data_IF_021810176588
#
_entry.id   IF_021810176588
#
_cell.length_a   1.000
_cell.length_b   1.000
_cell.length_c   1.000
_cell.angle_alpha   90.00
_cell.angle_beta   90.00
_cell.angle_gamma   90.00
#
_symmetry.space_group_name_H-M   'P 1'
#
loop_
_entity.id
_entity.type
_entity.pdbx_description
1 polymer ?
#
# COMPACT_ATOMS: atom_id res chain seq x y z
N UNK A 1 -31.70 33.65 -7.21
CA UNK A 1 -30.25 32.98 -6.59
C UNK A 1 -29.54 33.60 -5.85
N UNK A 2 -29.37 33.49 -4.25
CA UNK A 2 -28.41 34.08 -3.31
C UNK A 2 -29.49 34.48 -2.56
N UNK A 3 -30.69 34.62 -2.85
CA UNK A 3 -32.07 34.75 -1.30
C UNK A 3 -31.81 33.93 -0.47
N UNK A 4 -31.94 34.49 1.05
CA UNK A 4 -31.88 33.44 2.14
C UNK A 4 -33.21 33.16 2.10
N UNK A 5 -33.18 31.55 2.94
CA UNK A 5 -32.02 31.43 2.94
C UNK A 5 -31.31 30.06 2.09
N UNK A 6 -30.31 30.25 1.83
CA UNK A 6 -29.61 28.99 0.81
C UNK A 6 -30.21 27.70 0.78
N UNK A 7 -30.48 26.97 -0.30
CA UNK A 7 -30.33 26.19 -1.02
C UNK A 7 -29.65 25.05 -0.78
N UNK A 8 -29.89 24.13 -1.45
CA UNK A 8 -28.58 22.63 -1.58
C UNK A 8 -28.15 23.21 -3.27
N UNK A 9 -28.72 24.42 -3.93
CA UNK A 9 -28.39 24.63 -5.40
C UNK A 9 -27.18 25.81 -5.14
N UNK A 10 -27.32 26.55 -4.26
CA UNK A 10 -26.02 27.08 -4.04
C UNK A 10 -24.88 26.98 -3.13
N UNK A 11 -25.27 25.40 -2.64
CA UNK A 11 -24.22 24.84 -2.37
C UNK A 11 -23.64 23.87 -3.76
N UNK A 12 -23.99 23.77 -4.44
CA UNK A 12 -23.44 23.32 -5.52
C UNK A 12 -23.11 24.56 -6.34
N UNK A 13 -23.59 25.29 -6.48
CA UNK A 13 -22.67 26.40 -6.93
C UNK A 13 -21.51 27.19 -6.36
N UNK A 14 -21.31 26.94 -5.08
CA UNK A 14 -19.91 27.42 -4.10
C UNK A 14 -18.72 26.21 -4.52
N UNK A 15 -19.48 24.73 -4.29
CA UNK A 15 -18.59 23.94 -5.08
C UNK A 15 -17.59 24.00 -6.20
N UNK A 16 -18.73 24.23 -7.37
CA UNK A 16 -18.16 24.51 -8.91
C UNK A 16 -17.48 25.62 -8.61
N UNK A 17 -17.40 26.98 -7.94
CA UNK A 17 -17.02 28.25 -7.76
C UNK A 17 -15.38 27.84 -6.75
N UNK A 18 -14.95 26.65 -5.98
CA UNK A 18 -14.07 26.20 -5.48
C UNK A 18 -13.45 25.57 -6.64
N UNK A 19 -14.11 24.74 -7.49
CA UNK A 19 -13.13 23.76 -8.39
C UNK A 19 -12.51 24.91 -9.34
N UNK A 20 -13.34 25.46 -9.90
CA UNK A 20 -12.53 26.61 -10.64
C UNK A 20 -11.92 27.40 -10.36
N UNK A 21 -11.99 28.04 -9.01
CA UNK A 21 -10.88 29.24 -8.12
C UNK A 21 -9.53 27.76 -7.79
N UNK A 22 -9.90 26.81 -8.02
CA UNK A 22 -8.49 25.61 -7.61
C UNK A 22 -7.97 25.35 -9.29
N UNK A 23 -8.72 25.01 -10.52
CA UNK A 23 -8.42 24.98 -11.02
C UNK A 23 -7.38 25.70 -11.81
N UNK A 24 -7.90 27.26 -11.44
CA UNK A 24 -6.91 28.82 -11.82
C UNK A 24 -5.28 28.54 -10.96
N UNK A 25 -5.75 28.01 -9.45
CA UNK A 25 -4.18 28.02 -9.10
C UNK A 25 -3.63 26.72 -9.46
N UNK A 26 -4.15 26.13 -9.77
CA UNK A 26 -3.56 25.12 -10.62
C UNK A 26 -3.19 25.14 -11.75
N UNK A 27 -3.23 26.48 -12.90
CA UNK A 27 -2.25 26.33 -13.68
C UNK A 27 -1.41 27.68 -13.73
N UNK A 28 -1.41 28.66 -12.51
CA UNK A 28 -1.34 29.49 -12.14
C UNK A 28 0.19 29.53 -11.50
N UNK A 29 -0.18 28.72 -9.90
CA UNK A 29 0.66 28.08 -9.11
C UNK A 29 1.70 26.67 -9.23
N UNK A 30 0.73 25.82 -9.86
CA UNK A 30 0.97 24.30 -10.42
C UNK A 30 0.71 23.75 -9.29
N UNK A 31 0.60 22.48 -8.96
CA UNK A 31 0.24 21.63 -7.95
C UNK A 31 0.90 22.10 -6.61
N UNK A 32 0.12 21.59 -5.28
CA UNK A 32 0.49 21.92 -3.81
C UNK A 32 1.59 21.28 -3.38
N UNK A 33 2.35 22.02 -2.75
CA UNK A 33 3.45 21.49 -2.52
C UNK A 33 3.39 21.34 -0.47
N UNK A 34 3.33 20.07 -0.72
CA UNK A 34 2.82 19.62 0.83
C UNK A 34 4.45 19.46 1.92
N UNK A 35 5.91 18.96 0.94
CA UNK A 35 6.82 19.63 1.47
C UNK A 35 6.85 20.86 2.36
N UNK A 36 5.66 21.88 2.25
CA UNK A 36 6.57 23.36 2.69
C UNK A 36 5.42 23.50 4.04
N UNK A 37 4.54 22.15 4.23
CA UNK A 37 4.15 21.94 5.59
C UNK A 37 4.67 20.79 6.48
N UNK A 38 5.92 20.29 6.40
CA UNK A 38 6.90 19.79 7.15
C UNK A 38 7.08 20.48 8.60
N UNK A 39 7.42 20.31 9.62
CA UNK A 39 7.04 20.66 11.18
C UNK A 39 8.61 21.45 11.22
N UNK A 40 8.35 22.76 11.50
CA UNK A 40 7.52 23.27 12.33
C UNK A 40 6.10 23.88 11.71
N UNK A 41 5.83 24.01 10.69
CA UNK A 41 5.31 24.77 9.73
C UNK A 41 3.42 24.47 10.13
N UNK A 42 3.82 22.92 9.63
CA UNK A 42 2.55 21.58 9.46
C UNK A 42 1.41 22.46 11.40
N UNK A 43 2.08 22.62 12.61
CA UNK A 43 1.73 23.11 13.73
C UNK A 43 1.29 24.36 13.91
N UNK A 44 1.84 25.07 12.85
CA UNK A 44 1.56 26.47 12.96
C UNK A 44 0.33 26.94 12.01
N UNK A 45 0.28 25.79 10.72
CA UNK A 45 -0.90 25.80 10.32
C UNK A 45 -1.85 25.10 10.97
N UNK A 46 -2.04 24.24 11.38
CA UNK A 46 -3.02 23.49 12.09
C UNK A 46 -3.79 24.54 13.48
N UNK A 47 -2.45 25.27 14.05
CA UNK A 47 -2.70 26.55 15.18
C UNK A 47 -3.63 27.74 14.28
N UNK A 48 -3.33 27.96 13.52
CA UNK A 48 -4.33 28.76 12.42
C UNK A 48 -5.41 28.60 11.71
N UNK A 49 -5.67 27.23 11.60
CA UNK A 49 -6.72 26.44 11.09
C UNK A 49 -7.34 25.90 12.61
N UNK A 50 -7.29 26.35 13.39
CA UNK A 50 -8.18 26.17 14.80
C UNK A 50 -9.09 27.45 15.19
N UNK A 51 -7.92 28.41 15.06
CA UNK A 51 -8.61 29.84 15.16
C UNK A 51 -9.18 30.34 14.36
N UNK A 52 -9.07 30.16 13.41
CA UNK A 52 -10.28 30.40 12.22
C UNK A 52 -11.31 29.55 12.31
N UNK A 53 -11.18 27.83 12.70
CA UNK A 53 -12.18 27.55 12.89
C UNK A 53 -13.50 28.30 13.96
N UNK A 54 -12.67 28.22 15.07
CA UNK A 54 -13.82 29.48 16.72
C UNK A 54 -13.81 30.52 15.71
N UNK A 55 -13.22 30.92 15.34
CA UNK A 55 -13.42 32.73 14.84
C UNK A 55 -14.91 32.46 14.30
N UNK A 56 -14.69 31.63 13.25
CA UNK A 56 -15.99 30.85 12.50
C UNK A 56 -16.91 31.09 13.30
N UNK A 57 -16.72 30.17 14.18
CA UNK A 57 -18.31 29.41 14.81
C UNK A 57 -18.46 30.53 15.51
N UNK A 58 -17.58 31.48 16.81
CA UNK A 58 -18.03 32.69 17.42
C UNK A 58 -18.79 34.12 16.57
N UNK A 59 -18.30 34.19 15.37
CA UNK A 59 -19.08 34.55 13.80
C UNK A 59 -20.44 34.32 13.60
N UNK A 60 -20.66 32.75 13.79
CA UNK A 60 -21.71 31.81 12.96
C UNK A 60 -23.49 32.86 13.56
N UNK A 61 -23.71 33.78 14.31
CA UNK A 61 -24.81 34.36 14.98
C UNK A 61 -24.97 35.50 13.67
N UNK A 62 -24.00 35.93 13.29
CA UNK A 62 -24.09 37.37 12.69
C UNK A 62 -23.55 37.21 11.34
N UNK A 63 -22.84 36.01 10.58
CA UNK A 63 -22.22 35.73 9.34
C UNK A 63 -23.16 34.39 8.74
N UNK A 64 -23.49 34.70 8.24
CA UNK A 64 -25.11 33.67 7.80
C UNK A 64 -24.20 32.74 6.99
N UNK A 65 -22.98 32.84 6.02
CA UNK A 65 -22.31 31.62 5.12
C UNK A 65 -21.89 30.80 6.20
N UNK A 66 -21.17 30.85 7.43
CA UNK A 66 -20.76 30.77 8.58
C UNK A 66 -22.18 29.83 9.04
N UNK A 67 -23.83 29.98 9.39
CA UNK A 67 -23.94 29.27 9.44
C UNK A 67 -24.64 28.61 8.34
N UNK A 68 -24.42 28.97 7.24
CA UNK A 68 -24.63 27.45 6.23
C UNK A 68 -23.82 26.49 5.90
N UNK A 69 -22.75 27.15 5.92
CA UNK A 69 -21.71 25.79 6.04
C UNK A 69 -22.21 25.23 7.21
N UNK A 70 -22.31 25.20 7.95
CA UNK A 70 -22.60 24.22 9.27
C UNK A 70 -24.12 23.73 8.73
N UNK A 71 -24.56 23.78 7.56
CA UNK A 71 -25.67 23.13 7.38
C UNK A 71 -25.56 22.11 6.49
N UNK A 72 -26.44 21.21 6.37
CA UNK A 72 -26.55 19.68 5.57
C UNK A 72 -26.56 20.16 4.04
N UNK A 73 -27.62 21.69 4.25
CA UNK A 73 -27.44 22.13 2.72
C UNK A 73 -25.92 22.11 1.94
N UNK A 74 -24.79 22.66 2.79
CA UNK A 74 -23.08 22.95 2.47
C UNK A 74 -22.33 21.41 2.79
N UNK A 75 -23.05 20.34 3.80
CA UNK A 75 -22.39 19.40 3.46
C UNK A 75 -22.54 18.28 2.11
N UNK A 76 -23.51 18.29 1.97
CA UNK A 76 -24.40 17.33 1.18
C UNK A 76 -23.56 17.56 -0.80
N UNK A 77 -23.70 18.70 -1.06
CA UNK A 77 -22.97 19.16 -2.25
C UNK A 77 -21.34 19.06 -1.99
N UNK A 78 -20.44 19.35 -0.75
CA UNK A 78 -19.14 18.83 -0.25
C UNK A 78 -18.86 18.23 -0.32
N UNK A 79 -19.38 16.42 -0.57
CA UNK A 79 -20.01 15.22 -0.07
C UNK A 79 -19.83 14.65 -1.52
N UNK A 80 -20.25 15.24 -2.00
CA UNK A 80 -20.71 14.84 -3.73
C UNK A 80 -19.28 15.18 -4.76
N UNK A 81 -19.56 16.38 -4.37
CA UNK A 81 -17.59 16.84 -4.87
C UNK A 81 -16.49 16.41 -4.65
N UNK A 82 -16.57 15.88 -3.11
CA UNK A 82 -15.45 14.90 -2.64
C UNK A 82 -15.28 13.63 -3.16
N UNK A 83 -16.61 13.25 -3.33
CA UNK A 83 -16.84 11.52 -3.58
C UNK A 83 -16.28 11.61 -5.48
N UNK A 84 -16.84 12.74 -5.79
CA UNK A 84 -16.57 12.82 -7.60
C UNK A 84 -15.04 12.58 -7.82
N UNK A 85 -14.52 13.29 -7.13
CA UNK A 85 -12.97 13.66 -7.07
C UNK A 85 -12.60 12.42 -6.76
N UNK A 86 -12.35 12.15 -5.76
CA UNK A 86 -11.96 10.99 -5.38
C UNK A 86 -12.17 9.52 -6.10
N UNK A 87 -13.32 9.38 -6.99
CA UNK A 87 -13.55 8.71 -7.89
C UNK A 87 -12.86 8.18 -9.05
N UNK A 88 -12.35 10.31 -9.95
CA UNK A 88 -11.55 10.35 -10.48
C UNK A 88 -10.27 9.74 -9.89
N UNK A 89 -9.93 10.36 -8.49
CA UNK A 89 -8.33 9.49 -8.40
C UNK A 89 -7.78 8.21 -8.57
N UNK A 90 -9.34 7.15 -8.15
CA UNK A 90 -9.38 5.75 -8.02
C UNK A 90 -8.88 5.26 -9.43
N UNK A 91 -9.51 5.89 -10.47
CA UNK A 91 -9.67 5.67 -12.33
C UNK A 91 -8.40 6.01 -13.29
N UNK A 92 -7.73 6.85 -12.55
CA UNK A 92 -6.50 7.54 -13.04
C UNK A 92 -5.44 6.79 -11.86
N UNK A 93 -4.10 6.68 -12.82
CA UNK A 93 -3.00 6.20 -12.70
C UNK A 93 -2.41 7.58 -11.63
N UNK A 94 -2.15 7.27 -10.53
CA UNK A 94 -1.38 8.08 -9.32
C UNK A 94 0.33 8.07 -9.36
N UNK A 95 0.65 9.42 -9.16
CA UNK A 95 2.11 9.12 -9.52
C UNK A 95 2.82 9.28 -8.45
N UNK A 96 4.12 8.68 -8.16
CA UNK A 96 4.67 8.80 -6.60
C UNK A 96 5.00 10.62 -6.28
N UNK A 97 4.82 10.74 -4.65
CA UNK A 97 4.69 12.07 -3.88
C UNK A 97 6.47 12.94 -4.89
N UNK A 98 6.86 12.46 -4.81
CA UNK A 98 8.23 13.09 -5.36
C UNK A 98 8.03 13.60 -6.93
N UNK A 99 7.37 13.01 -7.79
CA UNK A 99 7.07 13.18 -8.37
C UNK A 99 5.95 14.23 -9.94
N UNK A 100 6.21 14.83 -10.42
CA UNK A 100 5.30 15.63 -11.07
C UNK A 100 4.14 15.00 -11.83
N UNK A 101 2.83 15.62 -11.71
CA UNK A 101 2.02 14.97 -12.72
C UNK A 101 2.21 14.67 -13.64
N UNK A 102 1.79 13.90 -14.47
CA UNK A 102 1.95 13.35 -16.14
C UNK A 102 1.13 13.87 -16.68
N UNK A 103 0.34 14.32 -16.57
CA UNK A 103 -0.99 15.18 -17.19
C UNK A 103 -0.89 16.63 -16.97
N UNK A 104 -1.33 17.45 -18.05
CA UNK A 104 -1.45 19.16 -17.73
C UNK A 104 -2.24 19.73 -17.01
N UNK A 105 -3.21 18.47 -16.44
CA UNK A 105 -4.14 19.07 -15.40
C UNK A 105 -3.94 18.95 -14.02
N UNK A 106 -2.98 17.74 -13.86
CA UNK A 106 -2.65 17.45 -12.23
C UNK A 106 -3.42 16.25 -11.62
N UNK A 107 -4.40 15.71 -12.29
CA UNK A 107 -5.39 14.50 -12.42
C UNK A 107 -4.60 13.10 -11.51
N UNK A 108 -3.45 13.35 -12.50
CA UNK A 108 -2.34 11.91 -11.95
C UNK A 108 -1.68 12.44 -10.33
N UNK A 109 -1.93 13.14 -9.90
CA UNK A 109 -1.53 13.72 -8.57
C UNK A 109 -2.43 14.55 -7.68
N UNK A 110 -3.92 13.79 -7.82
CA UNK A 110 -4.89 14.39 -6.98
C UNK A 110 -4.60 14.93 -6.01
N UNK A 111 -3.86 14.30 -4.92
CA UNK A 111 -3.62 14.77 -3.68
C UNK A 111 -3.06 16.15 -3.07
N UNK A 112 -2.56 16.18 -4.43
CA UNK A 112 -1.82 17.88 -4.53
C UNK A 112 -2.79 18.85 -5.79
N UNK A 113 -3.83 18.45 -6.46
CA UNK A 113 -4.32 18.96 -7.27
C UNK A 113 -5.52 20.19 -6.22
N UNK A 114 -5.14 21.39 -7.07
CA UNK A 114 -5.80 22.19 -5.86
C UNK A 114 -7.56 22.39 -5.88
N UNK A 115 -8.00 21.76 -7.18
CA UNK A 115 -9.68 22.07 -6.80
C UNK A 115 -9.99 20.40 -6.30
N UNK A 116 -9.48 19.70 -6.05
CA UNK A 116 -9.61 18.62 -5.31
C UNK A 116 -9.34 19.31 -3.22
N UNK A 117 -8.06 19.95 -3.48
CA UNK A 117 -7.55 20.70 -2.39
C UNK A 117 -8.37 21.80 -1.03
N UNK A 118 -9.24 22.09 -2.38
CA UNK A 118 -10.21 23.59 -2.06
C UNK A 118 -11.95 22.73 -1.67
N UNK A 119 -11.88 21.45 -1.84
CA UNK A 119 -13.29 21.00 -2.01
C UNK A 119 -13.09 20.11 -0.55
N UNK A 120 -11.79 19.59 -0.20
CA UNK A 120 -11.36 18.54 0.88
C UNK A 120 -11.40 20.02 2.07
N UNK A 121 -10.71 21.37 2.06
CA UNK A 121 -10.98 22.36 2.92
C UNK A 121 -12.27 22.69 3.36
N UNK A 122 -12.52 22.91 2.60
CA UNK A 122 -14.31 22.88 2.61
C UNK A 122 -15.18 21.92 3.42
N UNK A 123 -14.96 20.30 2.84
CA UNK A 123 -15.60 19.79 3.38
C UNK A 123 -15.41 19.27 5.30
N UNK A 124 -13.42 19.31 5.66
CA UNK A 124 -12.92 19.37 6.88
C UNK A 124 -13.56 20.81 7.59
N UNK A 125 -13.78 21.98 7.24
CA UNK A 125 -14.18 23.04 7.59
C UNK A 125 -15.60 22.89 8.50
N UNK A 126 -16.18 21.99 7.20
CA UNK A 126 -17.61 22.29 7.76
C UNK A 126 -18.01 20.81 8.74
N UNK A 127 -17.39 19.85 8.79
CA UNK A 127 -17.02 18.73 9.64
C UNK A 127 -16.61 19.75 11.39
N UNK A 128 -15.39 20.51 11.06
CA UNK A 128 -15.15 21.01 12.32
C UNK A 128 -15.72 22.14 13.37
N UNK A 129 -16.26 22.62 12.11
CA UNK A 129 -17.43 23.77 13.00
C UNK A 129 -19.46 23.27 13.26
N UNK A 130 -19.40 21.66 12.65
CA UNK A 130 -20.42 21.09 13.19
C UNK A 130 -19.73 20.23 14.47
N UNK A 131 -18.86 20.05 14.78
CA UNK A 131 -17.92 19.22 15.63
C UNK A 131 -17.99 20.58 16.93
N UNK A 132 -17.49 21.43 16.67
CA UNK A 132 -17.90 22.83 17.66
C UNK A 132 -19.09 22.95 18.16
N UNK A 133 -19.97 22.75 17.13
CA UNK A 133 -21.39 23.59 17.82
C UNK A 133 -22.07 22.63 18.49
N UNK A 134 -21.58 20.85 18.22
CA UNK A 134 -22.26 19.86 19.02
C UNK A 134 -20.79 19.79 20.74
N UNK A 135 -20.00 20.17 20.78
CA UNK A 135 -18.95 20.32 22.06
C UNK A 135 -19.71 21.69 22.54
N UNK A 136 -19.94 22.74 21.80
CA UNK A 136 -20.85 24.09 22.50
C UNK A 136 -22.01 23.81 23.45
N UNK A 137 -22.71 23.02 22.94
CA UNK A 137 -24.20 22.67 22.98
C UNK A 137 -24.51 20.98 23.56
N UNK A 138 -22.84 20.98 24.19
CA UNK A 138 -23.34 19.17 24.68
C UNK A 138 -24.38 18.77 25.03
N UNK A 139 -24.75 17.47 24.76
CA UNK A 139 -26.01 16.55 25.22
C UNK A 139 -25.19 14.97 24.98
N UNK A 140 -25.45 14.33 26.12
CA UNK A 140 -25.13 13.04 26.80
C UNK A 140 -25.70 12.46 24.63
N UNK A 141 -26.92 12.57 24.71
CA UNK A 141 -27.51 11.71 23.44
C UNK A 141 -26.60 12.13 21.99
N UNK A 142 -26.21 12.86 21.85
CA UNK A 142 -25.12 13.43 20.87
C UNK A 142 -23.86 13.21 21.14
N UNK A 143 -23.29 12.75 22.05
CA UNK A 143 -21.88 12.16 22.32
C UNK A 143 -21.63 11.05 21.24
N UNK A 144 -22.32 10.47 20.78
CA UNK A 144 -21.68 9.48 19.88
C UNK A 144 -21.41 9.93 18.42
N UNK A 145 -22.53 11.68 17.52
CA UNK A 145 -22.33 11.90 16.30
C UNK A 145 -21.22 12.60 16.70
N UNK A 146 -21.19 13.50 17.94
CA UNK A 146 -19.60 14.03 18.38
C UNK A 146 -18.74 13.80 18.71
N UNK A 147 -18.52 12.75 18.53
CA UNK A 147 -17.08 11.41 19.08
C UNK A 147 -16.39 11.14 17.48
N UNK A 148 -18.01 10.90 16.53
CA UNK A 148 -17.85 10.50 14.70
C UNK A 148 -17.07 11.80 13.93
N UNK A 149 -17.72 12.88 14.06
CA UNK A 149 -17.30 14.46 14.26
C UNK A 149 -16.08 14.83 14.21
N UNK A 150 -15.20 14.73 15.59
CA UNK A 150 -14.14 14.79 16.32
C UNK A 150 -13.26 13.68 15.59
N UNK A 151 -13.53 12.39 15.24
CA UNK A 151 -12.66 11.61 14.84
C UNK A 151 -12.46 11.97 13.55
N UNK A 152 -13.50 12.01 12.81
CA UNK A 152 -13.31 12.38 11.36
C UNK A 152 -12.48 13.94 11.04
N UNK A 153 -12.60 15.04 12.04
CA UNK A 153 -11.93 16.31 11.86
C UNK A 153 -10.31 15.51 12.25
N UNK A 154 -9.88 14.95 13.37
CA UNK A 154 -8.83 14.30 13.42
C UNK A 154 -8.26 13.58 12.69
N UNK A 155 -8.89 12.83 11.93
CA UNK A 155 -8.15 11.87 10.69
C UNK A 155 -8.21 12.64 9.86
N UNK A 156 -8.79 13.59 9.11
CA UNK A 156 -8.48 15.04 7.61
C UNK A 156 -7.51 15.40 8.23
N UNK A 157 -7.45 15.76 9.28
CA UNK A 157 -6.17 17.12 9.79
C UNK A 157 -5.25 16.66 9.97
N UNK A 158 -5.11 15.40 10.62
CA UNK A 158 -3.51 15.33 10.71
C UNK A 158 -2.54 14.40 10.03
N UNK A 159 -4.20 13.43 9.22
CA UNK A 159 -3.47 12.61 7.99
C UNK A 159 -3.05 13.40 6.83
N UNK A 160 -3.66 14.73 6.79
CA UNK A 160 -3.01 15.69 5.65
C UNK A 160 -1.51 16.57 5.98
N UNK A 161 -1.64 17.14 7.40
CA UNK A 161 -1.06 18.25 7.96
C UNK A 161 0.37 17.02 8.70
N UNK A 162 0.64 16.03 8.71
CA UNK A 162 1.14 14.79 9.25
C UNK A 162 2.24 14.23 7.79
N UNK A 163 1.30 14.77 5.98
CA UNK A 163 2.09 13.51 5.92
C UNK A 163 3.45 14.35 5.04
N UNK A 164 3.71 15.58 5.70
CA UNK A 164 5.21 15.65 5.30
C UNK A 164 5.89 15.40 6.06
N UNK A 165 5.84 15.03 7.39
CA UNK A 165 6.67 14.50 8.40
C UNK A 165 6.81 13.13 8.05
N UNK A 166 6.27 12.45 7.95
CA UNK A 166 6.56 11.46 7.02
C UNK A 166 8.10 10.80 6.24
N UNK A 167 8.93 10.33 6.64
CA UNK A 167 9.83 9.54 5.88
C UNK A 167 10.01 8.07 6.00
N UNK A 168 10.49 8.03 4.41
CA UNK A 168 10.70 6.49 4.26
C UNK A 168 12.74 6.80 3.41
N UNK A 169 12.96 5.86 4.28
CA UNK A 169 14.81 5.98 3.88
C UNK A 169 15.24 4.56 2.81
N UNK A 170 15.61 4.25 2.60
CA UNK A 170 16.65 2.98 1.86
C UNK A 170 17.70 3.11 2.08
N UNK A 171 18.40 1.85 3.50
CA UNK A 171 19.37 1.57 3.64
C UNK A 171 19.90 -0.14 3.03
N UNK A 172 21.09 0.15 2.38
CA UNK A 172 21.65 -0.94 1.60
C UNK A 172 22.58 -1.22 2.40
N UNK A 173 22.63 -2.52 3.23
CA UNK A 173 23.33 -3.44 4.00
C UNK A 173 23.75 -4.54 3.54
N UNK A 174 25.24 -4.03 3.35
CA UNK A 174 26.28 -5.37 2.71
C UNK A 174 26.31 -6.46 3.86
N UNK A 175 26.49 -7.67 3.89
CA UNK A 175 26.96 -9.05 4.36
C UNK A 175 28.54 -8.28 5.41
N UNK A 176 28.47 -8.35 6.72
CA UNK A 176 29.41 -8.05 7.87
C UNK A 176 29.66 -6.70 7.88
N UNK A 177 28.93 -5.77 6.98
CA UNK A 177 29.55 -3.97 7.06
C UNK A 177 28.64 -3.63 8.11
N UNK A 178 28.84 -2.49 8.73
CA UNK A 178 28.29 -1.83 9.68
C UNK A 178 27.38 -0.52 8.19
N UNK A 179 26.18 -0.51 8.44
CA UNK A 179 26.06 0.91 7.45
C UNK A 179 24.50 2.11 8.43
N UNK A 180 24.55 2.89 8.48
CA UNK A 180 23.95 3.76 9.17
C UNK A 180 23.36 4.76 8.26
N UNK A 181 23.95 5.26 6.84
CA UNK A 181 23.21 5.90 5.99
C UNK A 181 22.07 5.52 4.91
N UNK A 182 21.96 5.95 4.98
CA UNK A 182 19.86 5.93 4.31
C UNK A 182 19.84 6.87 3.53
N UNK A 183 19.35 6.66 2.60
CA UNK A 183 18.72 7.31 0.74
C UNK A 183 17.56 7.71 1.19
N UNK A 184 17.05 8.60 0.82
CA UNK A 184 15.65 9.53 0.61
C UNK A 184 15.35 8.99 -1.25
N UNK A 185 13.80 9.00 -1.40
CA UNK A 185 13.55 8.98 -3.17
C UNK A 185 14.07 9.70 -4.33
N UNK A 186 15.08 10.94 -3.71
CA UNK A 186 16.18 11.90 -4.40
C UNK A 186 17.65 11.26 -4.23
N UNK A 187 17.87 9.95 -3.72
CA UNK A 187 18.89 10.04 -3.40
C UNK A 187 20.22 10.48 -2.81
N UNK A 188 19.24 11.55 -1.95
CA UNK A 188 20.17 12.22 -0.80
C UNK A 188 20.50 11.38 0.23
N UNK A 189 21.70 11.61 1.07
CA UNK A 189 22.28 10.40 1.49
C UNK A 189 21.78 11.01 3.60
N UNK A 190 21.14 10.40 4.16
CA UNK A 190 20.76 10.50 5.64
C UNK A 190 21.29 9.83 6.34
N UNK A 191 21.98 10.19 7.56
CA UNK A 191 22.39 9.35 8.72
C UNK A 191 21.32 9.11 9.72
N UNK A 192 21.37 7.59 10.10
CA UNK A 192 20.33 7.15 11.06
C UNK A 192 20.94 7.46 12.22
N UNK A 193 20.14 7.60 13.61
CA UNK A 193 20.92 7.02 15.02
C UNK A 193 20.37 5.75 15.24
N UNK A 194 20.40 4.60 13.85
CA UNK A 194 20.55 3.24 14.06
C UNK A 194 21.52 2.92 12.96
N UNK A 195 22.77 1.63 13.01
CA UNK A 195 23.15 0.90 12.33
C UNK A 195 22.89 -0.02 12.60
N UNK A 196 22.92 -0.80 11.21
CA UNK A 196 22.81 -2.38 11.05
C UNK A 196 23.99 -2.98 10.39
N UNK A 197 24.08 -4.40 11.21
CA UNK A 197 24.94 -5.19 10.40
C UNK A 197 24.41 -6.40 9.49
N UNK A 198 24.09 -6.33 8.77
CA UNK A 198 23.41 -8.09 7.77
C UNK A 198 24.74 -9.34 8.38
N UNK A 199 24.20 -9.66 8.79
CA UNK A 199 24.51 -11.27 9.31
C UNK A 199 24.19 -12.33 8.19
N UNK A 200 22.81 -12.60 7.95
CA UNK A 200 22.34 -12.83 6.48
C UNK A 200 21.08 -12.98 6.39
N UNK A 201 21.42 -12.80 4.84
CA UNK A 201 19.66 -13.22 3.99
C UNK A 201 18.94 -14.50 4.44
N UNK A 202 18.08 -14.74 4.16
CA UNK A 202 17.29 -15.39 4.14
C UNK A 202 16.11 -15.46 2.97
N UNK A 203 16.14 -16.61 2.29
CA UNK A 203 14.89 -16.57 1.51
C UNK A 203 14.38 -18.05 1.48
N UNK A 204 13.26 -17.88 1.58
CA UNK A 204 12.42 -19.29 1.85
C UNK A 204 11.59 -19.08 0.33
N UNK A 205 11.48 -20.66 -0.04
CA UNK A 205 10.94 -20.29 -1.96
C UNK A 205 9.72 -21.74 -1.58
N UNK A 206 8.94 -21.37 -2.21
CA UNK A 206 7.93 -22.24 -2.42
C UNK A 206 8.46 -23.76 -3.18
N UNK A 207 8.12 -24.94 -3.00
CA UNK A 207 8.47 -25.70 -3.80
C UNK A 207 8.32 -25.87 -4.86
N UNK A 208 9.71 -26.42 -5.82
CA UNK A 208 9.73 -26.33 -7.14
C UNK A 208 8.62 -27.29 -7.60
N UNK A 209 7.92 -26.09 -9.14
CA UNK A 209 6.62 -26.67 -10.00
C UNK A 209 7.92 -27.19 -11.56
N UNK A 210 7.11 -28.27 -11.80
CA UNK A 210 7.27 -28.35 -13.05
C UNK A 210 6.17 -28.50 -13.95
N UNK A 211 6.42 -27.65 -15.42
CA UNK A 211 5.03 -27.23 -16.11
C UNK A 211 5.39 -28.01 -17.42
N UNK A 212 4.34 -28.07 -18.42
CA UNK A 212 4.22 -28.88 -19.74
C UNK A 212 3.77 -27.37 -20.82
N UNK A 213 4.59 -26.92 -21.55
CA UNK A 213 4.72 -25.98 -22.65
C UNK A 213 4.66 -26.42 -23.99
N UNK A 214 3.96 -25.55 -24.40
CA UNK A 214 3.67 -26.38 -25.78
C UNK A 214 5.01 -25.55 -26.64
N UNK A 215 5.84 -26.05 -27.41
CA UNK A 215 7.08 -25.50 -28.05
C UNK A 215 6.73 -24.64 -28.84
N UNK A 216 5.76 -24.26 -29.47
CA UNK A 216 5.78 -23.01 -30.43
C UNK A 216 5.18 -21.84 -30.05
N UNK A 217 4.48 -21.67 -28.89
CA UNK A 217 4.03 -20.53 -28.08
C UNK A 217 4.58 -19.98 -27.15
N UNK A 218 5.75 -21.16 -26.02
CA UNK A 218 6.36 -21.45 -25.18
C UNK A 218 5.13 -20.57 -24.18
N UNK A 219 4.29 -20.98 -24.10
CA UNK A 219 3.20 -20.86 -22.86
C UNK A 219 2.69 -22.14 -22.68
N UNK A 220 2.34 -21.94 -21.45
CA UNK A 220 1.87 -23.60 -20.04
C UNK A 220 0.96 -23.61 -20.74
N UNK A 221 0.86 -25.30 -21.43
CA UNK A 221 -0.61 -25.84 -21.83
C UNK A 221 -1.38 -25.80 -20.66
N UNK A 222 -3.04 -25.67 -20.98
CA UNK A 222 -3.88 -25.67 -19.99
C UNK A 222 -4.55 -26.77 -20.25
N UNK A 223 -5.15 -27.25 -19.44
CA UNK A 223 -6.26 -28.28 -19.26
C UNK A 223 -7.41 -27.65 -18.07
N UNK A 224 -8.96 -27.85 -18.76
CA UNK A 224 -9.76 -26.52 -17.72
C UNK A 224 -9.53 -25.18 -17.29
N UNK A 225 -8.78 -24.57 -17.97
CA UNK A 225 -8.24 -23.23 -17.98
C UNK A 225 -7.34 -23.13 -16.89
N UNK A 226 -6.40 -24.84 -16.19
CA UNK A 226 -5.43 -24.54 -15.16
C UNK A 226 -4.17 -24.58 -16.10
N UNK A 227 -2.94 -24.55 -16.25
CA UNK A 227 -1.97 -24.99 -16.35
C UNK A 227 -1.59 -26.20 -16.02
N UNK A 228 -1.38 -27.02 -16.85
CA UNK A 228 -0.53 -28.51 -16.32
C UNK A 228 1.30 -28.19 -15.50
N UNK A 229 0.71 -28.39 -14.36
CA UNK A 229 1.82 -28.31 -13.48
C UNK A 229 1.40 -29.67 -12.28
N UNK A 230 2.94 -29.73 -11.73
CA UNK A 230 3.33 -30.55 -10.35
C UNK A 230 4.35 -30.19 -9.71
N UNK A 231 3.70 -30.06 -8.83
CA UNK A 231 4.27 -29.62 -7.06
C UNK A 231 5.31 -30.54 -6.41
N UNK A 232 6.84 -30.23 -6.47
CA UNK A 232 8.12 -31.31 -6.34
C UNK A 232 7.78 -30.88 -4.50
N UNK A 233 7.19 -31.67 -3.80
CA UNK A 233 7.20 -31.13 -2.81
C UNK A 233 8.26 -32.24 -1.91
N UNK A 234 8.39 -32.33 -0.59
CA UNK A 234 8.81 -33.37 0.21
C UNK A 234 8.69 -34.74 -0.37
N UNK A 235 7.52 -34.79 -0.74
CA UNK A 235 6.95 -35.96 -0.36
C UNK A 235 6.44 -36.92 -1.99
N UNK A 236 6.81 -36.05 -3.13
CA UNK A 236 6.57 -36.11 -4.60
C UNK A 236 7.23 -37.33 -4.98
N UNK A 237 6.59 -38.33 -5.26
CA UNK A 237 7.27 -40.00 -6.29
C UNK A 237 7.01 -39.55 -7.71
N UNK A 238 5.66 -39.09 -8.29
CA UNK A 238 5.41 -39.24 -9.19
C UNK A 238 4.30 -38.56 -9.26
N UNK A 239 3.31 -38.08 -10.69
CA UNK A 239 2.02 -37.16 -11.05
C UNK A 239 1.69 -37.07 -12.24
N UNK A 240 0.94 -36.97 -12.66
CA UNK A 240 -0.06 -37.25 -14.20
C UNK A 240 0.34 -35.97 -14.40
N UNK A 241 0.47 -35.26 -15.46
CA UNK A 241 0.63 -33.80 -16.44
C UNK A 241 0.46 -34.11 -17.45
N UNK A 242 -0.92 -33.48 -17.56
CA UNK A 242 -1.67 -34.04 -19.06
C UNK A 242 -1.40 -35.19 -19.24
N UNK A 243 -1.03 -35.95 -20.46
CA UNK A 243 -1.09 -37.33 -20.76
C UNK A 243 0.30 -38.11 -20.46
N UNK A 244 1.31 -37.65 -19.71
CA UNK A 244 2.23 -37.94 -18.93
C UNK A 244 2.61 -37.91 -17.63
N UNK A 245 2.81 -39.03 -17.33
CA UNK A 245 3.23 -39.69 -15.74
C UNK A 245 4.50 -39.22 -15.15
N UNK A 246 4.90 -38.36 -14.49
CA UNK A 246 5.82 -37.46 -14.42
C UNK A 246 6.60 -37.94 -13.28
N UNK A 247 7.99 -38.75 -13.14
CA UNK A 247 8.50 -39.07 -11.80
C UNK A 247 9.76 -38.65 -11.70
N UNK A 248 9.88 -38.38 -10.39
CA UNK A 248 11.79 -38.10 -10.22
C UNK A 248 12.60 -39.39 -9.67
N UNK A 249 13.46 -39.41 -10.45
CA UNK A 249 14.72 -40.66 -10.76
C UNK A 249 15.84 -40.26 -10.04
N UNK A 250 16.12 -39.14 -10.11
CA UNK A 250 17.28 -38.29 -9.10
C UNK A 250 17.41 -37.12 -8.81
N UNK A 251 17.64 -36.44 -7.67
CA UNK A 251 17.45 -35.04 -7.12
C UNK A 251 19.21 -34.74 -6.83
N UNK A 252 19.44 -34.01 -7.34
CA UNK A 252 21.00 -33.58 -7.38
C UNK A 252 21.47 -32.28 -6.07
N UNK A 253 20.18 -31.42 -6.31
CA UNK A 253 20.16 -30.06 -5.21
C UNK A 253 18.90 -30.23 -5.06
N UNK A 254 18.32 -29.19 -4.66
CA UNK A 254 17.03 -28.39 -4.50
C UNK A 254 16.28 -27.86 -5.72
N UNK A 255 17.51 -26.95 -6.81
CA UNK A 255 17.29 -26.84 -8.23
C UNK A 255 17.16 -27.62 -9.32
N UNK A 256 17.71 -29.11 -9.27
CA UNK A 256 17.97 -29.96 -10.55
C UNK A 256 17.62 -31.10 -10.30
N UNK A 257 16.68 -31.70 -10.57
CA UNK A 257 15.88 -32.87 -10.56
C UNK A 257 16.29 -33.59 -11.87
N UNK A 258 16.28 -35.32 -11.84
CA UNK A 258 16.57 -36.17 -12.83
C UNK A 258 14.79 -36.77 -13.14
N UNK A 259 14.21 -36.37 -14.22
CA UNK A 259 12.68 -36.70 -14.37
C UNK A 259 12.57 -37.71 -15.20
N UNK A 260 11.51 -38.51 -14.82
CA UNK A 260 11.20 -39.57 -16.13
C UNK A 260 9.92 -39.25 -16.47
N UNK A 261 9.33 -38.95 -17.82
CA UNK A 261 8.27 -38.60 -17.93
C UNK A 261 7.82 -40.30 -18.97
N UNK A 262 7.01 -41.09 -18.89
CA UNK A 262 6.24 -41.91 -19.17
C UNK A 262 5.20 -41.61 -19.99
N UNK A 263 4.40 -41.87 -21.37
CA UNK A 263 3.45 -41.05 -21.93
C UNK A 263 2.08 -42.14 -21.92
N UNK A 264 1.23 -41.58 -20.31
CA UNK A 264 0.01 -42.34 -19.62
C UNK A 264 -1.38 -41.65 -19.78
N UNK A 265 -2.25 -41.23 -20.91
CA UNK A 265 -3.32 -40.91 -21.11
C UNK A 265 -4.14 -41.42 -19.80
N UNK A 266 -4.60 -40.67 -19.56
CA UNK A 266 -6.34 -41.15 -18.91
C UNK A 266 -6.68 -41.99 -19.45
N UNK A 267 -7.06 -43.19 -18.57
CA UNK A 267 -7.93 -44.49 -19.02
C UNK A 267 -7.45 -45.47 -20.28
N UNK A 268 -5.98 -45.30 -20.00
CA UNK A 268 -4.90 -46.35 -20.90
C UNK A 268 -4.43 -47.56 -19.75
N UNK A 269 -4.66 -48.55 -20.03
CA UNK A 269 -4.19 -50.08 -19.44
C UNK A 269 -2.20 -49.55 -19.27
N UNK A 270 -1.69 -50.96 -18.57
CA UNK A 270 -0.52 -50.81 -18.54
C UNK A 270 0.47 -50.80 -19.64
N UNK A 271 0.36 -51.00 -20.55
CA UNK A 271 0.63 -50.92 -21.61
C UNK A 271 1.26 -49.42 -22.40
N UNK A 272 2.45 -48.85 -22.11
CA UNK A 272 2.90 -47.98 -22.60
C UNK A 272 4.02 -48.13 -23.66
N UNK A 273 3.26 -47.42 -25.06
CA UNK A 273 4.34 -47.47 -26.35
C UNK A 273 5.88 -47.70 -26.24
N UNK A 274 6.76 -48.51 -26.78
CA UNK A 274 8.37 -47.86 -26.34
C UNK A 274 9.02 -47.48 -26.56
N UNK A 275 7.93 -46.08 -27.45
CA UNK A 275 8.40 -44.92 -28.72
C UNK A 275 8.12 -43.88 -27.82
N UNK A 276 7.15 -43.44 -26.28
CA UNK A 276 7.05 -42.59 -25.67
C UNK A 276 7.72 -42.44 -24.34
N UNK A 277 8.54 -42.17 -23.93
CA UNK A 277 9.53 -42.28 -22.95
C UNK A 277 10.70 -40.77 -23.15
N UNK A 278 10.42 -39.93 -22.09
CA UNK A 278 11.17 -38.73 -21.97
C UNK A 278 12.27 -38.52 -20.37
N UNK A 279 13.20 -38.60 -20.59
CA UNK A 279 13.95 -38.31 -19.26
C UNK A 279 15.10 -37.24 -19.41
N UNK A 280 15.83 -36.62 -18.55
CA UNK A 280 16.53 -35.64 -18.30
C UNK A 280 17.05 -35.32 -16.85
N UNK A 281 17.84 -34.44 -16.96
CA UNK A 281 17.74 -32.99 -15.66
C UNK A 281 16.92 -31.53 -16.94
N UNK A 282 16.15 -31.20 -15.77
CA UNK A 282 15.14 -30.23 -15.30
C UNK A 282 15.87 -29.27 -14.30
N UNK A 283 16.02 -28.20 -14.58
CA UNK A 283 16.46 -27.01 -13.88
C UNK A 283 15.82 -25.67 -14.23
N UNK A 284 15.48 -24.88 -12.83
CA UNK A 284 14.97 -23.50 -13.67
C UNK A 284 16.24 -22.82 -13.79
N UNK A 285 17.88 -22.90 -13.71
CA UNK A 285 18.93 -22.28 -14.04
C UNK A 285 19.06 -21.67 -13.26
N UNK A 286 20.18 -20.63 -13.21
CA UNK A 286 20.16 -19.23 -12.27
C UNK A 286 20.97 -18.04 -13.54
N UNK A 287 21.68 -17.38 -12.22
CA UNK A 287 22.50 -16.39 -13.26
C UNK A 287 23.55 -16.69 -13.97
N UNK A 288 24.23 -18.19 -13.27
CA UNK A 288 25.23 -18.48 -14.18
C UNK A 288 24.99 -19.82 -14.53
N UNK A 289 24.07 -20.47 -14.82
CA UNK A 289 23.85 -21.28 -15.65
C UNK A 289 22.64 -21.25 -15.93
N UNK A 290 21.84 -22.34 -17.34
CA UNK A 290 20.78 -21.80 -18.47
C UNK A 290 19.86 -22.53 -18.14
N UNK A 291 18.73 -22.46 -17.69
CA UNK A 291 17.35 -23.48 -17.44
C UNK A 291 17.81 -24.69 -17.98
N UNK A 292 17.25 -25.95 -17.77
CA UNK A 292 17.30 -27.11 -18.57
C UNK A 292 15.63 -27.31 -18.37
N UNK A 293 15.86 -28.36 -19.59
CA UNK A 293 14.25 -28.43 -19.94
C UNK A 293 14.21 -29.49 -20.89
N UNK A 294 13.37 -31.26 -20.40
CA UNK A 294 13.28 -32.30 -21.07
C UNK A 294 12.37 -31.91 -22.08
N UNK A 295 12.68 -32.42 -23.37
CA UNK A 295 11.58 -32.55 -24.82
C UNK A 295 10.78 -33.84 -24.37
N UNK A 296 9.60 -33.06 -24.46
CA UNK A 296 8.20 -34.40 -23.84
C UNK A 296 7.73 -35.35 -25.32
N UNK A 297 7.67 -34.72 -26.53
CA UNK A 297 7.45 -34.64 -27.91
C UNK A 297 7.66 -33.41 -28.91
N UNK A 298 7.52 -33.75 -29.91
CA UNK A 298 7.45 -32.59 -30.88
C UNK A 298 6.85 -31.35 -30.37
N UNK A 299 5.67 -31.42 -29.84
CA UNK A 299 4.71 -30.24 -29.44
C UNK A 299 5.35 -29.73 -28.06
N UNK A 300 5.65 -30.39 -27.35
CA UNK A 300 5.55 -30.06 -25.70
C UNK A 300 7.00 -30.62 -25.21
N UNK A 301 6.93 -29.27 -24.28
CA UNK A 301 8.65 -29.75 -23.16
C UNK A 301 7.89 -29.70 -21.91
N UNK A 302 8.82 -30.39 -20.93
CA UNK A 302 8.70 -30.04 -19.17
C UNK A 302 10.28 -28.74 -19.08
N UNK A 303 8.96 -27.79 -18.33
CA UNK A 303 10.47 -27.21 -17.52
C UNK A 303 9.95 -26.65 -16.36
N UNK A 304 11.47 -26.30 -15.80
CA UNK A 304 11.00 -25.85 -14.34
C UNK A 304 11.20 -24.38 -14.45
N UNK A 305 9.91 -23.88 -13.51
CA UNK A 305 10.03 -22.42 -13.70
C UNK A 305 11.33 -21.83 -12.64
N UNK A 306 11.67 -20.39 -12.65
CA UNK A 306 12.00 -19.88 -11.23
C UNK A 306 11.26 -20.46 -10.27
N UNK A 307 11.31 -20.53 -8.78
CA UNK A 307 10.93 -20.63 -7.91
C UNK A 307 10.12 -19.53 -7.39
N UNK A 308 8.97 -19.46 -6.75
CA UNK A 308 8.60 -17.85 -6.08
C UNK A 308 9.11 -17.83 -4.73
N UNK A 309 9.36 -16.63 -4.94
CA UNK A 309 9.76 -16.54 -2.92
C UNK A 309 8.43 -16.82 -2.45
N UNK A 310 8.36 -17.09 -1.00
CA UNK A 310 7.20 -17.31 0.02
C UNK A 310 7.76 -16.52 1.40
N UNK A 311 9.04 -16.50 1.33
CA UNK A 311 9.23 -15.49 2.60
C UNK A 311 10.78 -14.90 2.37
N UNK A 312 10.77 -13.72 2.62
CA UNK A 312 12.32 -13.19 2.79
C UNK A 312 12.53 -12.00 3.84
N UNK A 313 13.89 -12.56 4.51
CA UNK A 313 14.10 -11.70 5.94
C UNK A 313 15.97 -11.76 5.72
N UNK A 314 15.93 -10.64 6.74
CA UNK A 314 17.35 -10.47 7.68
C UNK A 314 17.56 -10.40 8.79
N UNK A 315 18.88 -11.38 8.87
CA UNK A 315 18.96 -11.75 10.58
C UNK A 315 20.26 -10.09 10.08
N UNK A 316 20.05 -9.62 11.01
CA UNK A 316 20.69 -8.05 11.92
C UNK A 316 21.05 -8.15 13.19
N UNK A 317 21.86 -7.75 12.96
CA UNK A 317 22.67 -6.72 14.58
C UNK A 317 21.98 -5.62 14.54
N UNK A 318 21.40 -4.88 15.24
CA UNK A 318 21.04 -3.34 15.42
C UNK A 318 21.60 -2.46 16.29
N UNK A 319 22.20 -1.79 16.24
CA UNK A 319 23.23 -0.58 16.76
C UNK A 319 22.66 0.58 16.98
N UNK A 320 22.56 0.96 17.87
CA UNK A 320 21.80 2.47 18.55
C UNK A 320 22.15 3.67 18.76
N UNK A 321 22.20 4.52 18.74
CA UNK A 321 22.89 5.55 19.35
C UNK A 321 22.79 5.49 20.92
N UNK A 322 21.79 5.43 21.32
CA UNK A 322 21.51 5.20 22.60
C UNK A 322 22.51 3.98 23.29
N UNK A 323 22.90 3.26 22.71
CA UNK A 323 23.96 2.27 22.95
C UNK A 323 22.99 0.70 23.13
N UNK A 324 22.09 0.69 22.42
CA UNK A 324 21.31 -0.55 22.16
C UNK A 324 22.18 -1.52 21.20
N UNK A 325 22.26 -2.86 21.55
CA UNK A 325 22.58 -3.70 20.81
C UNK A 325 21.68 -4.70 20.92
N UNK A 326 21.03 -5.19 19.48
CA UNK A 326 20.27 -6.34 19.77
C UNK A 326 20.52 -7.31 18.39
N UNK A 327 20.00 -8.39 18.41
CA UNK A 327 19.93 -9.39 17.20
C UNK A 327 18.59 -9.32 17.07
N UNK A 328 18.17 -9.46 15.64
CA UNK A 328 17.22 -8.88 15.27
C UNK A 328 16.73 -9.86 13.75
N UNK A 329 15.51 -10.37 13.62
CA UNK A 329 15.10 -11.06 12.26
C UNK A 329 14.07 -9.86 12.18
N UNK A 330 14.82 -9.26 10.30
CA UNK A 330 13.54 -7.85 9.64
C UNK A 330 12.88 -9.16 8.95
N UNK A 331 11.35 -8.86 8.70
CA UNK A 331 10.69 -9.48 7.58
C UNK A 331 9.69 -8.08 7.19
N UNK A 332 9.39 -8.67 6.06
CA UNK A 332 8.34 -7.96 5.19
C UNK A 332 7.14 -7.16 5.60
N UNK A 333 6.53 -7.63 6.43
CA UNK A 333 5.40 -7.30 7.08
C UNK A 333 4.83 -7.02 8.67
N UNK A 334 6.96 -7.71 9.17
CA UNK A 334 6.82 -7.33 10.76
C UNK A 334 8.32 -6.53 11.07
N UNK A 335 8.19 -5.65 10.85
CA UNK A 335 8.93 -4.72 11.29
C UNK A 335 9.94 -4.83 12.51
N UNK A 336 10.75 -4.52 12.61
CA UNK A 336 11.81 -3.85 14.01
C UNK A 336 11.76 -2.39 14.54
N UNK A 337 11.42 -1.94 15.32
CA UNK A 337 11.21 -1.11 15.76
C UNK A 337 12.39 -0.44 16.62
N UNK A 338 13.08 0.56 16.21
CA UNK A 338 14.51 1.14 16.77
C UNK A 338 14.01 2.98 16.94
N UNK A 339 14.82 3.20 17.80
CA UNK A 339 14.94 5.16 17.76
C UNK A 339 13.84 5.75 17.15
N UNK A 340 12.54 5.47 17.06
CA UNK A 340 11.54 6.19 16.70
C UNK A 340 11.03 5.43 15.15
N UNK A 341 12.26 4.37 15.06
CA UNK A 341 11.82 4.46 13.16
C UNK A 341 11.52 2.89 13.34
N UNK A 342 10.45 2.79 12.32
CA UNK A 342 10.17 1.14 11.77
C UNK A 342 10.94 1.00 10.76
N UNK A 343 11.90 -0.76 10.75
CA UNK A 343 12.20 -1.18 9.78
C UNK A 343 11.85 -2.03 9.10
N UNK A 344 11.98 -1.98 8.09
CA UNK A 344 10.73 -3.37 6.79
C UNK A 344 12.20 -3.74 6.44
N UNK A 345 12.10 -5.11 6.35
CA UNK A 345 12.73 -5.93 4.74
C UNK A 345 12.12 -5.18 3.44
N UNK A 346 12.82 -4.75 2.40
CA UNK A 346 12.42 -3.72 1.58
C UNK A 346 12.59 -4.50 0.23
N UNK A 347 14.16 -5.14 -0.08
CA UNK A 347 14.61 -5.42 -1.36
C UNK A 347 15.55 -6.65 -1.02
N UNK A 348 16.29 -7.18 -1.49
CA UNK A 348 17.83 -7.79 -2.04
C UNK A 348 17.92 -7.91 -3.30
N UNK A 349 19.16 -8.41 -3.60
CA UNK A 349 20.14 -8.51 -4.90
C UNK A 349 19.12 -10.02 -5.50
N UNK A 350 17.81 -9.58 -6.35
CA UNK A 350 17.01 -10.94 -6.87
C UNK A 350 18.30 -11.62 -8.00
N UNK A 351 18.73 -11.12 -8.64
CA UNK A 351 19.84 -11.67 -9.38
C UNK A 351 20.33 -12.96 -8.53
N UNK A 352 21.06 -12.80 -7.37
CA UNK A 352 21.71 -13.68 -6.61
C UNK A 352 20.58 -14.48 -5.96
N UNK A 353 19.42 -14.07 -5.83
CA UNK A 353 18.36 -14.72 -5.23
C UNK A 353 18.53 -15.40 -3.65
N UNK A 354 18.87 -16.63 -3.15
CA UNK A 354 18.95 -16.87 -1.80
C UNK A 354 20.56 -16.66 -1.35
N UNK A 355 21.44 -16.55 -2.65
CA UNK A 355 22.97 -15.89 -2.22
C UNK A 355 22.99 -14.47 -2.41
N UNK A 356 22.04 -13.62 -2.32
CA UNK A 356 22.75 -12.10 -2.27
C UNK A 356 23.68 -11.94 -1.12
N UNK A 357 24.24 -11.01 -1.26
CA UNK A 357 25.68 -10.39 -0.31
C UNK A 357 24.90 -8.59 0.49
N UNK A 358 24.02 -8.32 -0.37
CA UNK A 358 23.01 -7.16 0.52
C UNK A 358 21.79 -7.29 0.67
N UNK A 359 21.43 -7.03 1.75
CA UNK A 359 19.43 -6.40 1.87
C UNK A 359 19.43 -4.74 2.03
N UNK A 360 18.30 -4.68 1.71
CA UNK A 360 17.59 -3.43 1.38
C UNK A 360 16.29 -3.27 2.78
N UNK A 361 16.78 -2.55 3.57
CA UNK A 361 15.65 -1.96 4.61
C UNK A 361 15.44 -1.00 4.35
N UNK A 362 14.11 -0.93 4.75
CA UNK A 362 13.13 0.95 4.08
C UNK A 362 12.85 1.02 5.78
N UNK A 363 13.32 1.91 6.37
CA UNK A 363 13.12 2.96 7.30
C UNK A 363 11.75 3.76 7.09
N UNK A 364 10.65 3.45 7.95
CA UNK A 364 9.82 4.45 8.14
C UNK A 364 9.35 5.19 9.31
N UNK A 365 9.39 6.21 9.62
CA UNK A 365 8.72 7.58 10.56
C UNK A 365 7.82 7.95 10.20
N UNK A 366 6.82 8.06 10.96
CA UNK A 366 5.66 8.92 10.83
C UNK A 366 4.75 9.15 12.13
N UNK A 367 5.20 10.65 13.01
CA UNK A 367 5.20 10.84 14.00
C UNK A 367 3.57 11.19 14.41
N UNK A 368 2.50 11.32 12.96
CA UNK A 368 1.13 11.68 13.30
C UNK A 368 0.81 10.45 13.16
N UNK A 369 1.12 9.41 13.00
CA UNK A 369 0.48 7.95 12.52
C UNK A 369 -0.28 7.56 13.96
N UNK A 370 0.07 7.81 15.19
CA UNK A 370 -0.51 7.57 16.68
C UNK A 370 -1.83 8.48 16.71
N UNK A 371 -1.87 9.89 16.09
CA UNK A 371 -2.77 10.90 16.16
C UNK A 371 -3.93 10.24 15.58
N UNK A 372 -3.44 9.82 14.19
CA UNK A 372 -4.73 9.06 12.98
C UNK A 372 -5.67 8.08 14.01
N UNK A 373 -4.58 7.24 14.39
CA UNK A 373 -5.55 5.81 15.13
C UNK A 373 -6.37 6.20 16.27
N UNK A 374 -5.69 7.68 16.83
CA UNK A 374 -7.11 8.02 17.73
C UNK A 374 -8.56 8.18 17.30
N UNK A 375 -8.33 9.05 16.05
CA UNK A 375 -9.34 9.61 15.18
C UNK A 375 -9.72 8.22 14.90
N UNK A 376 -9.55 7.36 14.48
CA UNK A 376 -10.16 6.33 13.88
C UNK A 376 -10.96 5.58 14.64
N UNK A 377 -10.48 5.44 16.61
CA UNK A 377 -10.91 5.06 17.05
C UNK A 377 -12.17 5.91 18.00
N UNK A 378 -12.26 7.10 17.52
CA UNK A 378 -13.20 8.20 17.88
C UNK A 378 -13.81 7.71 17.16
N UNK A 379 -13.97 7.41 15.63
CA UNK A 379 -14.71 7.18 14.53
C UNK A 379 -15.84 6.35 14.47
N UNK A 380 -14.61 4.93 15.22
CA UNK A 380 -15.37 3.77 15.37
C UNK A 380 -16.39 3.86 16.73
N UNK A 381 -15.81 4.10 17.70
CA UNK A 381 -16.90 4.26 18.58
C UNK A 381 -18.04 5.13 18.50
N UNK A 382 -18.03 6.79 17.96
CA UNK A 382 -19.02 7.20 17.31
C UNK A 382 -20.13 6.27 16.70
N UNK A 383 -19.80 5.98 15.82
CA UNK A 383 -20.64 4.86 14.85
C UNK A 383 -21.18 3.78 15.69
N UNK A 384 -20.22 3.26 16.43
CA UNK A 384 -21.13 1.64 17.26
C UNK A 384 -22.08 2.83 18.07
N UNK A 385 -22.16 3.40 19.11
CA UNK A 385 -22.52 4.44 19.76
C UNK A 385 -23.81 5.33 18.83
N UNK A 386 -24.10 5.58 17.76
CA UNK A 386 -25.16 5.96 17.12
C UNK A 386 -26.15 4.65 16.64
N UNK A 387 -25.53 3.75 16.07
CA UNK A 387 -26.08 2.46 15.78
C UNK A 387 -26.49 2.09 16.97
N UNK A 388 -26.48 1.38 18.32
CA UNK A 388 -27.24 1.75 19.56
C UNK A 388 -27.75 2.49 19.90
N UNK A 389 -28.10 3.98 19.94
CA UNK A 389 -28.64 4.94 19.82
C UNK A 389 -30.10 5.24 19.29
N UNK A 390 -29.86 4.80 17.78
CA UNK A 390 -30.64 5.02 16.75
C UNK A 390 -32.21 4.05 17.04
N UNK A 391 -31.77 2.66 17.41
CA UNK A 391 -32.36 1.86 18.23
C UNK A 391 -33.48 2.10 19.19
N UNK A 392 -33.04 3.13 19.87
CA UNK A 392 -33.63 3.20 21.44
C UNK A 392 -34.84 4.99 20.69
N UNK A 393 -34.78 5.21 19.94
CA UNK A 393 -35.34 6.20 19.05
C UNK A 393 -36.98 6.04 18.77
N UNK A 394 -36.72 4.67 18.44
CA UNK A 394 -38.10 4.21 17.63
C UNK A 394 -39.42 3.50 18.87
N UNK A 395 -38.89 3.80 20.24
CA UNK A 395 -39.90 2.95 21.06
C UNK A 395 -40.42 4.28 21.89
N UNK A 396 -40.59 5.45 21.28
CA UNK A 396 -41.55 5.90 22.34
C UNK A 396 -42.44 6.69 21.31
#
# INVERSE_FOLDING_TARGET
MWNRPWKLKEGFVIGLGLIAVGGLLQISVGPVRWAVFAYPANIIALCVYILLTVTAYALHRKVYAVNFIMSWRSAVPALVYATLLTAIMGITRQVPADAGPADPLGLTKMLSFWPFVMIYVWLSFTVALVGMRQAAHFRWDQLPSAASHAGLFVVMVAGTLGSADMQRLKMFCEKGQPEWRALDDRNNVHELPVAIILNDFILDEYPARLLVIDNKTQMAVKEDGKPVSLVLDSGFKGGQAGEWFVSIGKKKNDDEYYIKADWKPAGMGSAVPENKHAEGWVSAGNAMMPPRMIALDRQHSLVMPQREPKRFASDVQVLTKSGGNALATIEVNRPYEAEGWKIYQYGYDEQMGKWSNYSVLEFVTDPWLPVVYCGFALLLLGALGMFFTAGRSKGH
#
